data_IF_613674881787
#
_entry.id   IF_613674881787
#
_cell.length_a   1.000
_cell.length_b   1.000
_cell.length_c   1.000
_cell.angle_alpha   90.00
_cell.angle_beta   90.00
_cell.angle_gamma   90.00
#
_symmetry.space_group_name_H-M   'P 1'
#
loop_
_entity.id
_entity.type
_entity.pdbx_description
1 polymer ?
#
# COMPACT_ATOMS: atom_id res chain seq x y z
N UNK A 1 -2.17 4.84 -17.73
CA UNK A 1 -2.04 5.64 -16.04
C UNK A 1 -1.12 5.78 -15.98
N UNK A 2 0.26 6.69 -15.54
CA UNK A 2 1.08 6.72 -15.11
C UNK A 2 1.28 6.15 -13.59
N UNK A 3 1.70 5.45 -13.40
CA UNK A 3 1.89 4.83 -12.28
C UNK A 3 3.19 5.57 -11.46
N UNK A 4 2.67 6.96 -10.38
CA UNK A 4 3.39 7.76 -9.89
C UNK A 4 4.04 6.86 -8.56
N UNK A 5 5.01 6.30 -9.40
CA UNK A 5 6.03 5.16 -8.11
C UNK A 5 6.55 6.70 -7.32
N UNK A 6 5.70 6.92 -5.72
CA UNK A 6 6.32 7.82 -4.49
C UNK A 6 7.72 7.45 -4.48
N UNK A 7 8.73 8.22 -5.14
CA UNK A 7 9.83 8.12 -4.48
C UNK A 7 10.46 8.70 -3.66
N UNK A 8 10.19 8.16 -2.22
CA UNK A 8 10.61 8.03 -1.35
C UNK A 8 12.06 8.65 -1.09
N UNK A 9 12.98 8.95 -2.11
CA UNK A 9 14.27 10.06 -2.45
C UNK A 9 13.52 11.06 -2.07
N UNK A 10 12.22 11.72 -2.94
CA UNK A 10 12.17 13.04 -2.93
C UNK A 10 11.59 13.18 -1.53
N UNK A 11 10.49 12.46 -0.94
CA UNK A 11 10.11 13.03 0.36
C UNK A 11 10.96 12.92 1.24
N UNK A 12 11.88 11.96 1.53
CA UNK A 12 12.76 12.05 2.54
C UNK A 12 13.47 13.39 2.77
N UNK A 13 14.04 13.52 1.32
CA UNK A 13 14.42 14.88 0.88
C UNK A 13 14.01 16.17 1.41
N UNK A 14 12.68 15.86 1.19
CA UNK A 14 11.39 17.20 1.45
C UNK A 14 11.46 16.98 3.04
N UNK A 15 11.18 16.12 3.65
CA UNK A 15 11.00 15.86 5.21
C UNK A 15 12.50 16.96 5.87
N UNK A 16 14.05 16.65 5.19
CA UNK A 16 14.83 16.61 5.56
C UNK A 16 15.14 17.85 5.05
N UNK A 17 14.70 18.99 4.62
CA UNK A 17 14.96 20.13 4.21
C UNK A 17 13.51 21.22 5.21
N UNK A 18 12.24 20.63 5.30
CA UNK A 18 11.26 21.33 5.84
C UNK A 18 11.25 21.41 7.18
N UNK A 19 11.96 19.77 8.10
CA UNK A 19 11.84 19.75 9.61
C UNK A 19 13.38 20.39 10.10
N UNK A 20 13.19 20.86 11.20
CA UNK A 20 14.25 21.75 11.68
C UNK A 20 15.00 20.56 12.33
N UNK A 21 16.23 20.20 11.38
CA UNK A 21 17.39 19.25 12.25
C UNK A 21 16.80 17.82 12.67
N UNK A 22 15.71 17.18 11.64
CA UNK A 22 15.10 15.72 11.86
C UNK A 22 16.14 14.93 11.95
N UNK A 23 15.13 13.93 13.01
CA UNK A 23 15.92 12.82 13.53
C UNK A 23 15.27 11.75 12.38
N UNK A 24 15.57 10.55 12.14
CA UNK A 24 14.66 9.35 11.99
C UNK A 24 13.37 8.51 12.48
N UNK A 25 13.07 9.15 13.13
CA UNK A 25 11.72 9.03 13.79
C UNK A 25 10.66 10.34 13.16
N UNK A 26 11.59 11.56 12.82
CA UNK A 26 10.48 12.85 12.42
C UNK A 26 10.30 12.28 11.08
N UNK A 27 11.04 12.02 10.40
CA UNK A 27 11.01 11.67 9.28
C UNK A 27 9.94 10.45 8.90
N UNK A 28 9.97 9.40 9.64
CA UNK A 28 8.99 8.43 9.67
C UNK A 28 7.75 9.25 9.84
N UNK A 29 7.14 9.98 11.21
CA UNK A 29 6.11 10.64 11.42
C UNK A 29 5.46 10.92 10.35
N UNK A 30 6.28 12.46 9.95
CA UNK A 30 5.62 13.14 8.55
C UNK A 30 5.69 12.42 7.35
N UNK A 31 6.79 11.34 6.96
CA UNK A 31 5.79 10.76 5.74
C UNK A 31 5.31 9.59 5.54
N UNK A 32 5.23 8.87 6.83
CA UNK A 32 4.58 7.50 7.00
C UNK A 32 5.52 6.77 5.94
N UNK A 33 6.98 6.43 5.75
CA UNK A 33 7.81 5.87 5.41
C UNK A 33 8.36 4.77 6.74
N UNK A 34 8.60 3.25 6.39
CA UNK A 34 9.26 2.61 7.62
C UNK A 34 11.03 3.28 7.68
N UNK A 35 10.98 3.16 8.96
CA UNK A 35 12.90 3.53 9.58
C UNK A 35 13.53 2.73 8.70
N UNK A 36 13.60 1.43 8.33
CA UNK A 36 14.51 0.96 7.50
C UNK A 36 14.58 1.21 6.28
N UNK A 37 13.30 2.18 5.44
CA UNK A 37 13.06 2.62 4.17
C UNK A 37 13.90 3.72 3.69
N UNK A 38 13.55 4.53 5.09
CA UNK A 38 14.26 5.89 5.40
C UNK A 38 15.32 5.56 5.53
N UNK A 39 16.04 4.58 6.40
CA UNK A 39 17.74 5.03 5.96
C UNK A 39 18.12 4.10 5.06
N UNK A 40 17.64 3.71 4.51
CA UNK A 40 17.93 2.96 3.25
C UNK A 40 18.35 4.01 2.14
N UNK A 41 17.27 4.61 2.02
CA UNK A 41 16.79 6.19 0.96
C UNK A 41 18.31 7.52 1.60
N UNK A 42 18.24 7.46 2.47
CA UNK A 42 19.69 8.25 2.98
C UNK A 42 21.27 7.84 2.66
N UNK A 43 21.04 6.71 2.24
CA UNK A 43 22.06 5.93 2.11
C UNK A 43 22.30 5.98 0.63
N UNK A 44 20.97 5.97 -0.30
CA UNK A 44 21.15 5.96 -1.35
C UNK A 44 21.38 7.42 -1.80
N UNK A 45 20.84 8.45 -1.16
CA UNK A 45 20.83 9.90 -1.31
C UNK A 45 22.52 10.05 -1.72
N UNK A 46 23.07 9.45 -0.48
CA UNK A 46 24.70 9.77 -0.24
C UNK A 46 25.36 9.24 -1.28
N UNK A 47 25.09 8.05 -1.33
CA UNK A 47 26.25 7.36 -2.63
C UNK A 47 25.60 7.51 -4.10
N UNK A 48 24.54 7.50 -4.46
CA UNK A 48 24.24 8.06 -5.85
C UNK A 48 23.75 9.20 -6.60
N UNK A 49 23.61 9.91 -5.26
CA UNK A 49 23.42 11.71 -5.93
C UNK A 49 24.44 12.63 -4.98
N UNK A 50 25.23 11.87 -4.28
CA UNK A 50 26.57 12.67 -3.86
C UNK A 50 26.22 14.16 -2.72
N UNK A 51 25.09 13.70 -2.01
CA UNK A 51 24.44 14.84 -1.25
C UNK A 51 24.91 14.84 0.09
N UNK A 52 25.85 15.67 0.47
CA UNK A 52 26.82 16.09 1.60
C UNK A 52 25.39 15.75 3.27
N UNK A 53 24.88 14.70 3.23
CA UNK A 53 23.76 14.93 4.37
C UNK A 53 24.61 14.04 6.16
N UNK A 54 25.01 15.06 6.72
CA UNK A 54 25.56 14.94 8.12
C UNK A 54 24.91 14.13 8.95
N UNK A 55 25.42 13.54 9.99
CA UNK A 55 24.42 12.76 11.37
C UNK A 55 25.08 13.05 11.99
N UNK A 56 24.69 14.45 12.87
CA UNK A 56 24.86 14.84 14.10
C UNK A 56 24.38 14.48 15.49
N UNK A 57 25.28 13.84 16.75
CA UNK A 57 24.82 13.29 17.62
C UNK A 57 24.28 14.10 18.46
N UNK A 58 22.90 14.02 19.00
CA UNK A 58 22.72 14.62 19.82
C UNK A 58 21.94 13.90 21.02
N UNK A 59 22.71 14.05 21.97
CA UNK A 59 22.32 13.02 22.99
C UNK A 59 22.36 11.56 22.96
N UNK A 60 21.52 10.77 22.57
CA UNK A 60 20.79 9.50 22.60
C UNK A 60 20.10 9.28 21.17
N UNK A 61 19.77 10.94 20.55
CA UNK A 61 19.85 10.48 18.86
C UNK A 61 20.29 11.06 17.96
N UNK A 62 19.86 11.18 16.54
CA UNK A 62 21.38 11.73 15.57
C UNK A 62 20.04 12.58 14.24
N UNK A 63 20.72 13.87 14.05
CA UNK A 63 19.98 14.47 13.89
C UNK A 63 20.62 14.51 11.92
N UNK A 64 19.82 14.97 10.78
CA UNK A 64 20.07 15.12 9.85
C UNK A 64 20.48 16.48 9.60
N UNK A 65 21.84 17.05 8.48
CA UNK A 65 21.46 18.22 7.91
C UNK A 65 22.69 18.26 6.72
N UNK A 66 21.90 18.67 5.73
CA UNK A 66 22.66 18.67 4.68
C UNK A 66 23.17 19.74 4.67
N UNK A 67 24.55 19.73 4.10
CA UNK A 67 25.45 20.62 3.60
C UNK A 67 25.87 20.90 2.81
N UNK A 68 25.43 19.85 1.65
CA UNK A 68 25.60 20.32 0.28
C UNK A 68 24.75 19.07 -0.46
N UNK A 69 24.67 19.58 -1.87
CA UNK A 69 23.94 19.28 -2.75
C UNK A 69 23.68 17.80 -3.61
N UNK A 70 25.38 17.96 -3.87
CA UNK A 70 25.72 17.12 -4.49
C UNK A 70 25.84 17.30 -5.78
N UNK A 71 25.22 16.50 -6.72
CA UNK A 71 24.53 16.72 -8.08
C UNK A 71 23.81 17.82 -8.56
N UNK A 72 23.41 18.24 -7.41
CA UNK A 72 22.11 19.62 -7.86
C UNK A 72 22.42 20.86 -7.57
N UNK A 73 23.92 20.93 -7.30
CA UNK A 73 24.55 22.42 -7.32
C UNK A 73 24.56 23.25 -6.05
N UNK A 74 23.18 23.85 -6.52
CA UNK A 74 22.89 24.91 -5.75
C UNK A 74 21.78 24.54 -4.61
N UNK A 75 20.98 23.09 -4.93
CA UNK A 75 19.57 23.01 -4.43
C UNK A 75 18.95 23.80 -4.32
N UNK A 76 18.94 24.59 -5.17
CA UNK A 76 17.50 25.84 -5.52
C UNK A 76 16.02 25.08 -6.07
N UNK A 77 16.90 24.61 -7.24
CA UNK A 77 15.79 24.47 -8.17
C UNK A 77 15.06 22.61 -7.40
N UNK A 78 15.66 22.06 -6.42
CA UNK A 78 15.02 20.85 -6.46
C UNK A 78 14.35 21.33 -5.47
N UNK A 79 14.77 21.85 -3.86
CA UNK A 79 14.16 22.78 -2.51
C UNK A 79 12.67 23.06 -3.31
N UNK A 80 12.72 24.39 -4.29
CA UNK A 80 11.48 24.95 -5.10
C UNK A 80 10.33 23.58 -5.24
N UNK A 81 10.98 22.52 -5.87
CA UNK A 81 10.13 21.09 -6.07
C UNK A 81 9.81 20.47 -4.63
N UNK A 82 10.38 20.27 -3.87
CA UNK A 82 10.28 20.22 -2.77
C UNK A 82 9.30 20.37 -1.88
N UNK A 83 9.06 21.80 -1.91
CA UNK A 83 8.01 22.61 -1.33
C UNK A 83 6.61 22.26 -1.16
N UNK A 84 6.51 22.10 -2.52
CA UNK A 84 5.52 21.25 -3.33
C UNK A 84 4.89 19.93 -3.32
N UNK A 85 5.43 19.36 -2.61
CA UNK A 85 5.27 17.70 -2.14
C UNK A 85 4.54 18.11 -1.12
N UNK A 86 3.54 16.80 -0.93
CA UNK A 86 2.60 16.44 0.16
C UNK A 86 3.90 15.15 1.23
N UNK A 87 4.56 15.72 1.95
CA UNK A 87 4.89 14.72 3.49
C UNK A 87 4.46 13.69 3.01
N UNK A 88 3.12 13.49 3.57
CA UNK A 88 2.09 12.00 3.53
C UNK A 88 2.18 10.85 2.63
N UNK A 89 2.41 10.34 2.63
CA UNK A 89 2.21 9.14 1.29
C UNK A 89 0.43 9.17 2.31
N UNK A 90 -0.18 9.56 0.85
CA UNK A 90 -1.72 9.02 1.02
C UNK A 90 -2.56 7.54 1.30
N UNK A 91 -2.00 7.30 2.13
CA UNK A 91 -2.57 6.03 2.69
C UNK A 91 -3.80 5.18 2.10
N UNK A 92 -3.83 5.49 0.71
CA UNK A 92 -4.89 4.88 0.04
C UNK A 92 -4.55 3.34 0.18
N UNK A 93 -3.56 2.64 0.64
CA UNK A 93 -3.63 1.03 0.93
C UNK A 93 -3.14 1.03 2.55
N UNK A 94 -3.06 1.71 3.33
CA UNK A 94 -3.19 1.34 4.46
C UNK A 94 -4.80 0.89 5.18
N UNK A 95 -4.89 -0.51 4.93
CA UNK A 95 -6.15 -0.78 5.40
C UNK A 95 -5.49 -0.99 6.93
N UNK A 96 -6.38 -0.17 7.67
CA UNK A 96 -5.54 0.38 9.23
C UNK A 96 -6.40 -0.55 10.00
N UNK A 97 -7.30 -1.31 9.56
CA UNK A 97 -8.29 -2.15 11.20
C UNK A 97 -7.70 -3.45 10.67
N UNK A 98 -7.73 -5.09 11.09
CA UNK A 98 -7.98 -6.42 11.06
C UNK A 98 -9.03 -6.03 10.13
N UNK A 99 -10.31 -5.70 10.55
CA UNK A 99 -11.77 -5.77 9.71
C UNK A 99 -11.98 -5.80 8.48
N UNK A 100 -10.79 -4.32 7.82
CA UNK A 100 -10.61 -3.81 6.87
C UNK A 100 -9.91 -4.84 5.95
N UNK A 101 -8.84 -5.34 6.77
CA UNK A 101 -7.69 -6.50 5.75
C UNK A 101 -8.15 -7.47 5.60
N UNK A 102 -9.92 -7.67 6.69
CA UNK A 102 -10.24 -9.18 6.25
C UNK A 102 -11.41 -8.87 5.03
N UNK A 103 -12.38 -8.37 5.51
CA UNK A 103 -13.10 -7.49 4.36
C UNK A 103 -12.32 -7.33 2.67
N UNK A 104 -11.31 -7.29 2.83
CA UNK A 104 -10.44 -7.14 1.63
C UNK A 104 -10.16 -8.41 1.27
N UNK A 105 -9.69 -9.03 1.61
CA UNK A 105 -9.21 -10.58 1.26
C UNK A 105 -10.45 -11.51 1.19
N UNK A 106 -11.40 -11.22 1.49
CA UNK A 106 -12.75 -12.49 1.91
C UNK A 106 -13.29 -11.17 0.30
N UNK A 107 -13.19 -10.00 0.18
CA UNK A 107 -13.75 -9.65 -1.74
C UNK A 107 -12.55 -10.18 -2.97
N UNK A 108 -11.59 -10.13 -2.37
CA UNK A 108 -10.76 -10.47 -3.40
C UNK A 108 -10.68 -12.22 -3.51
N UNK A 109 -11.15 -13.22 -2.81
CA UNK A 109 -11.41 -14.42 -3.17
C UNK A 109 -12.45 -14.69 -3.73
N UNK A 110 -13.53 -13.52 -3.19
CA UNK A 110 -14.38 -13.61 -4.10
C UNK A 110 -14.86 -13.25 -5.70
N UNK A 111 -14.35 -12.26 -5.29
CA UNK A 111 -14.05 -11.75 -7.28
C UNK A 111 -13.05 -12.87 -7.98
N UNK A 112 -12.05 -13.65 -7.44
CA UNK A 112 -11.48 -14.82 -8.30
C UNK A 112 -12.52 -15.85 -8.02
N UNK A 113 -13.27 -16.23 -7.59
CA UNK A 113 -14.24 -17.49 -7.43
C UNK A 113 -15.16 -17.08 -8.80
N UNK A 114 -15.99 -15.80 -8.13
CA UNK A 114 -17.00 -15.47 -9.34
C UNK A 114 -16.06 -15.27 -11.15
N UNK A 115 -14.86 -15.06 -10.69
CA UNK A 115 -14.50 -15.49 -12.09
C UNK A 115 -13.59 -16.18 -12.73
N UNK A 116 -13.67 -17.43 -11.73
CA UNK A 116 -13.04 -18.72 -12.15
C UNK A 116 -14.47 -19.51 -12.70
N UNK A 117 -15.53 -19.21 -12.19
CA UNK A 117 -16.56 -20.08 -12.29
C UNK A 117 -17.58 -19.32 -13.49
N UNK A 118 -17.09 -18.23 -13.56
CA UNK A 118 -17.29 -17.75 -15.29
C UNK A 118 -16.68 -18.34 -16.71
N UNK A 119 -15.07 -18.11 -16.14
CA UNK A 119 -14.19 -18.97 -16.96
C UNK A 119 -14.99 -20.86 -17.15
N UNK A 120 -15.35 -21.14 -16.49
CA UNK A 120 -15.63 -22.83 -16.42
C UNK A 120 -16.84 -22.55 -17.09
N UNK A 121 -17.51 -21.16 -17.33
CA UNK A 121 -18.90 -21.55 -17.97
C UNK A 121 -20.36 -21.15 -17.24
N UNK A 122 -20.28 -21.06 -15.60
CA UNK A 122 -21.00 -21.39 -14.93
C UNK A 122 -21.39 -19.42 -14.34
N UNK A 123 -22.47 -19.02 -14.61
CA UNK A 123 -22.73 -17.99 -14.45
C UNK A 123 -23.69 -17.65 -12.80
N UNK A 124 -23.02 -17.26 -12.13
CA UNK A 124 -22.89 -16.89 -10.97
C UNK A 124 -23.52 -15.77 -10.80
N UNK A 125 -25.31 -15.69 -11.24
CA UNK A 125 -25.97 -14.73 -10.43
C UNK A 125 -25.93 -14.40 -9.03
N UNK A 126 -25.66 -13.00 -9.40
CA UNK A 126 -25.48 -12.33 -8.30
C UNK A 126 -26.74 -12.07 -6.73
N UNK A 127 -27.76 -13.61 -6.83
CA UNK A 127 -28.78 -14.35 -5.82
C UNK A 127 -27.98 -14.16 -4.47
N UNK A 128 -27.02 -14.22 -3.93
CA UNK A 128 -26.30 -14.86 -3.07
C UNK A 128 -26.71 -13.77 -2.02
N UNK A 129 -27.51 -13.55 -1.12
CA UNK A 129 -27.61 -12.89 -0.26
C UNK A 129 -26.52 -13.02 0.88
N UNK A 130 -25.87 -12.30 1.24
CA UNK A 130 -24.40 -12.01 2.22
C UNK A 130 -25.06 -11.99 3.85
N UNK A 131 -26.04 -11.41 3.84
CA UNK A 131 -26.34 -11.07 5.20
C UNK A 131 -27.26 -12.21 5.93
N UNK A 132 -27.05 -13.49 4.86
CA UNK A 132 -27.42 -14.83 5.95
C UNK A 132 -26.40 -15.38 6.79
N UNK A 133 -26.33 -16.33 7.71
CA UNK A 133 -25.35 -16.98 8.20
C UNK A 133 -24.71 -18.55 7.40
N UNK A 134 -23.50 -18.60 7.85
CA UNK A 134 -22.28 -19.37 6.78
C UNK A 134 -23.42 -20.87 6.82
N UNK A 135 -24.08 -21.08 7.91
CA UNK A 135 -24.93 -22.39 7.93
C UNK A 135 -26.29 -22.26 6.83
N UNK A 136 -26.95 -21.31 6.55
CA UNK A 136 -27.92 -20.96 6.01
C UNK A 136 -27.44 -20.75 4.86
N UNK A 137 -26.50 -20.26 4.42
CA UNK A 137 -25.47 -20.54 2.65
C UNK A 137 -25.25 -21.69 2.67
N UNK A 138 -24.72 -22.27 3.83
CA UNK A 138 -24.53 -23.50 3.25
C UNK A 138 -25.79 -24.84 2.62
N UNK A 139 -26.84 -24.35 3.91
CA UNK A 139 -28.15 -25.23 2.94
C UNK A 139 -28.69 -24.96 1.47
N UNK A 140 -28.79 -23.83 1.76
CA UNK A 140 -28.78 -22.91 -0.27
C UNK A 140 -28.27 -23.77 -1.34
N UNK A 141 -26.92 -23.75 -1.17
CA UNK A 141 -26.01 -24.46 -2.26
C UNK A 141 -26.18 -25.90 -2.09
N UNK A 142 -26.30 -26.81 -1.16
CA UNK A 142 -26.40 -28.30 -0.68
C UNK A 142 -27.93 -28.30 -1.89
N UNK A 143 -28.83 -27.17 -1.52
CA UNK A 143 -30.62 -27.76 -1.84
C UNK A 143 -29.98 -27.45 -3.41
N UNK A 144 -29.79 -26.50 -3.92
CA UNK A 144 -29.33 -26.32 -5.28
C UNK A 144 -28.62 -27.28 -6.21
N UNK A 145 -27.64 -27.89 -5.35
CA UNK A 145 -26.95 -29.11 -6.10
C UNK A 145 -27.80 -30.81 -6.07
N UNK A 146 -28.51 -30.81 -5.06
CA UNK A 146 -29.26 -31.63 -4.59
C UNK A 146 -30.49 -32.05 -5.73
N UNK A 147 -31.48 -30.97 -6.48
CA UNK A 147 -32.18 -30.12 -7.44
C UNK A 147 -31.42 -30.61 -8.63
N UNK A 148 -30.36 -30.68 -8.70
CA UNK A 148 -29.42 -30.70 -10.23
C UNK A 148 -29.50 -32.32 -10.29
N UNK A 149 -29.27 -32.55 -9.82
CA UNK A 149 -28.59 -34.61 -9.56
C UNK A 149 -30.35 -34.96 -9.84
N UNK A 150 -31.25 -34.52 -9.18
CA UNK A 150 -32.72 -35.08 -10.16
C UNK A 150 -32.70 -34.84 -10.98
N UNK A 151 -32.84 -33.57 -11.69
CA UNK A 151 -32.97 -33.23 -12.44
C UNK A 151 -32.41 -34.44 -13.91
N UNK A 152 -31.04 -34.43 -13.66
CA UNK A 152 -30.36 -35.33 -14.73
C UNK A 152 -30.73 -36.64 -14.87
N UNK A 153 -31.37 -37.29 -13.90
CA UNK A 153 -31.60 -38.96 -13.43
C UNK A 153 -33.32 -38.90 -14.21
N UNK A 154 -33.92 -37.92 -15.10
CA UNK A 154 -35.23 -37.64 -15.42
C UNK A 154 -35.24 -37.46 -17.22
N UNK A 155 -34.38 -36.76 -16.98
CA UNK A 155 -34.18 -36.77 -18.81
C UNK A 155 -32.83 -37.70 -19.55
N UNK A 156 -32.55 -39.20 -18.96
CA UNK A 156 -31.92 -40.19 -19.60
C UNK A 156 -32.56 -41.47 -19.53
N UNK A 157 -33.68 -41.64 -19.95
CA UNK A 157 -34.36 -42.68 -20.24
C UNK A 157 -35.20 -42.79 -21.64
#
# INVERSE_FOLDING_TARGET
>A
MCEVRVKYELLVLAAMTRLESPNTQDIVAATGISERKVQSVVHSLVENLGLNIQRERQGRTFRFTINGWGVFESGQMIQSQLNNIELVIPSSTKLVSFEEKHAYFEQVKMDNFKESMRLEGHDIASDFDLSLDREQQRQILLNKYLNVNSLEAVNGG
#
